data_IF_230837085369
#
_entry.id   IF_230837085369
#
_cell.length_a   1.000
_cell.length_b   1.000
_cell.length_c   1.000
_cell.angle_alpha   90.00
_cell.angle_beta   90.00
_cell.angle_gamma   90.00
#
_symmetry.space_group_name_H-M   'P 1'
#
loop_
_entity.id
_entity.type
_entity.pdbx_description
1 polymer ?
#
# COMPACT_ATOMS: atom_id res chain seq x y z
N UNK A 1 -1.71 18.89 5.07
CA UNK A 1 -1.49 17.51 5.28
C UNK A 1 -1.63 16.69 4.10
N UNK A 2 -0.62 15.52 3.97
CA UNK A 2 -0.82 14.74 2.72
C UNK A 2 -1.78 14.23 2.11
N UNK A 3 -2.13 14.56 1.19
CA UNK A 3 -3.37 14.15 0.32
C UNK A 3 -3.52 12.88 0.32
N UNK A 4 -1.77 12.45 -0.21
CA UNK A 4 -2.03 10.58 -0.11
C UNK A 4 -2.62 10.19 1.06
N UNK A 5 -1.99 10.88 2.66
CA UNK A 5 -2.62 10.03 3.43
C UNK A 5 -3.92 10.02 3.72
N UNK A 6 -4.66 11.33 3.37
CA UNK A 6 -5.87 11.45 3.23
C UNK A 6 -6.84 10.03 2.68
N UNK A 7 -6.47 10.20 0.94
CA UNK A 7 -6.92 8.65 0.79
C UNK A 7 -6.47 7.47 1.34
N UNK A 8 -5.36 7.01 1.58
CA UNK A 8 -4.89 6.24 2.47
C UNK A 8 -5.76 6.00 3.50
N UNK A 9 -5.82 7.25 4.67
CA UNK A 9 -7.20 7.20 6.05
C UNK A 9 -8.72 6.80 5.50
N UNK A 10 -8.90 6.99 4.08
CA UNK A 10 -10.19 7.23 3.70
C UNK A 10 -10.42 5.50 3.28
N UNK A 11 -9.68 4.43 2.81
CA UNK A 11 -9.57 3.47 2.29
C UNK A 11 -9.28 2.76 3.44
N UNK A 12 -8.57 2.85 4.58
CA UNK A 12 -8.59 1.97 5.51
C UNK A 12 -9.95 2.09 6.35
N UNK A 13 -10.51 3.20 6.40
CA UNK A 13 -12.03 3.56 7.11
C UNK A 13 -12.26 2.84 6.14
N UNK A 14 -12.84 2.39 5.20
CA UNK A 14 -13.80 1.87 4.18
C UNK A 14 -13.43 0.86 4.31
N UNK A 15 -12.45 -0.12 4.71
CA UNK A 15 -12.21 -1.68 4.37
C UNK A 15 -12.60 -2.19 6.09
N UNK A 16 -12.46 -1.17 7.01
CA UNK A 16 -12.50 -1.61 8.62
C UNK A 16 -14.02 -1.96 8.64
N UNK A 17 -15.03 -0.62 7.91
CA UNK A 17 -16.62 -0.52 7.96
C UNK A 17 -17.19 -1.74 7.19
N UNK A 18 -16.47 -1.86 6.02
CA UNK A 18 -17.15 -3.06 5.37
C UNK A 18 -16.57 -4.88 6.53
N UNK A 19 -15.19 -4.75 6.89
CA UNK A 19 -14.90 -5.73 7.57
C UNK A 19 -16.43 -5.87 9.02
N UNK A 20 -16.78 -5.12 9.47
CA UNK A 20 -17.45 -4.62 10.44
C UNK A 20 -18.81 -5.20 10.09
N UNK A 21 -19.23 -4.77 8.82
CA UNK A 21 -20.69 -5.36 8.35
C UNK A 21 -20.74 -6.54 7.74
N UNK A 22 -19.16 -7.04 7.41
CA UNK A 22 -19.35 -8.64 7.68
C UNK A 22 -19.35 -8.73 5.81
N UNK A 23 -19.06 -7.37 5.05
CA UNK A 23 -19.11 -6.94 3.62
C UNK A 23 -17.63 -7.65 2.70
N UNK A 24 -18.16 -8.31 1.90
CA UNK A 24 -16.81 -8.19 1.05
C UNK A 24 -16.62 -7.09 0.21
N UNK A 25 -15.53 -6.90 -0.75
CA UNK A 25 -15.44 -5.51 -1.98
C UNK A 25 -16.50 -5.81 -2.91
N UNK A 26 -16.32 -7.22 -3.17
CA UNK A 26 -17.49 -7.97 -4.19
C UNK A 26 -19.03 -7.50 -4.16
N UNK A 27 -19.71 -7.56 -2.93
CA UNK A 27 -21.10 -7.76 -2.41
C UNK A 27 -20.95 -6.17 -2.06
N UNK A 28 -19.82 -5.35 -1.47
CA UNK A 28 -19.99 -4.04 -1.47
C UNK A 28 -20.70 -3.10 -2.81
N UNK A 29 -19.02 -3.82 -3.85
CA UNK A 29 -19.07 -3.04 -5.69
C UNK A 29 -20.71 -3.43 -6.40
N UNK A 30 -21.36 -4.67 -6.09
CA UNK A 30 -22.73 -4.95 -6.32
C UNK A 30 -23.38 -4.04 -6.13
N UNK A 31 -23.64 -4.12 -4.65
CA UNK A 31 -24.94 -3.24 -4.08
C UNK A 31 -24.94 -1.71 -4.56
N UNK A 32 -23.65 -0.86 -4.37
CA UNK A 32 -23.17 0.02 -4.75
C UNK A 32 -24.14 0.36 -6.54
N UNK A 33 -23.77 -0.47 -7.05
CA UNK A 33 -23.82 -0.28 -8.44
C UNK A 33 -25.16 -0.40 -8.56
N UNK A 34 -25.51 -1.39 -8.34
CA UNK A 34 -27.56 -1.53 -8.41
C UNK A 34 -28.08 -0.29 -7.85
N UNK A 35 -27.68 -0.45 -6.25
CA UNK A 35 -28.52 1.11 -5.60
C UNK A 35 -28.43 2.14 -6.48
N UNK A 36 -27.02 2.67 -6.93
CA UNK A 36 -26.81 4.28 -7.66
C UNK A 36 -27.41 4.00 -9.11
N UNK A 37 -28.19 2.73 -9.95
CA UNK A 37 -28.36 2.84 -11.04
C UNK A 37 -29.95 2.39 -11.13
N UNK A 38 -30.62 3.23 -12.43
CA UNK A 38 -32.12 3.04 -12.13
C UNK A 38 -32.42 1.92 -12.95
N UNK A 39 -31.88 1.62 -13.95
CA UNK A 39 -31.58 0.44 -14.75
C UNK A 39 -30.92 -1.12 -14.27
N UNK A 40 -31.67 -2.21 -14.68
CA UNK A 40 -30.97 -3.27 -14.71
C UNK A 40 -29.36 -3.37 -15.32
N UNK A 41 -28.73 -3.25 -14.30
CA UNK A 41 -26.98 -4.17 -14.60
C UNK A 41 -26.90 -5.00 -15.00
N UNK A 42 -25.94 -5.39 -16.04
CA UNK A 42 -25.45 -6.61 -16.78
C UNK A 42 -24.43 -7.17 -15.68
N UNK A 43 -24.74 -8.78 -15.44
CA UNK A 43 -23.86 -9.63 -15.09
C UNK A 43 -22.14 -8.81 -15.12
N UNK A 44 -22.02 -8.51 -16.36
CA UNK A 44 -20.70 -8.44 -17.04
C UNK A 44 -20.00 -6.91 -16.36
N UNK A 45 -20.99 -6.16 -16.04
CA UNK A 45 -20.61 -4.46 -15.89
C UNK A 45 -20.56 -4.72 -14.27
N UNK A 46 -21.21 -5.32 -13.36
CA UNK A 46 -20.82 -5.76 -12.09
C UNK A 46 -19.43 -6.48 -12.13
N UNK A 47 -19.50 -7.33 -12.56
CA UNK A 47 -18.03 -7.86 -12.41
C UNK A 47 -16.49 -6.82 -12.44
N UNK A 48 -16.96 -5.70 -13.80
CA UNK A 48 -16.54 -4.90 -14.08
C UNK A 48 -16.23 -3.51 -13.41
N UNK A 49 -17.26 -3.62 -12.80
CA UNK A 49 -16.74 -2.92 -11.74
C UNK A 49 -16.34 -3.32 -10.23
N UNK A 50 -16.81 -4.60 -9.69
CA UNK A 50 -15.63 -4.57 -8.56
C UNK A 50 -14.44 -4.95 -9.17
N UNK A 51 -14.25 -5.13 -9.96
CA UNK A 51 -12.14 -5.28 -9.84
C UNK A 51 -11.92 -4.03 -10.08
N UNK A 52 -12.88 -3.01 -10.75
CA UNK A 52 -12.31 -1.44 -11.01
C UNK A 52 -12.63 -0.71 -9.19
N UNK A 53 -13.37 -1.31 -8.27
CA UNK A 53 -13.57 -0.47 -6.99
C UNK A 53 -12.33 -1.34 -5.76
N UNK A 54 -12.11 -2.77 -6.30
CA UNK A 54 -10.94 -3.54 -5.41
C UNK A 54 -9.54 -2.38 -5.87
N UNK A 55 -9.09 -2.07 -7.18
CA UNK A 55 -8.11 -1.42 -7.37
C UNK A 55 -8.16 0.01 -7.29
N UNK A 56 -9.61 0.63 -6.72
CA UNK A 56 -9.21 1.64 -6.10
C UNK A 56 -9.41 2.23 -4.62
N UNK A 57 -9.80 1.15 -3.96
CA UNK A 57 -9.54 0.82 -2.57
C UNK A 57 -8.21 0.47 -2.05
N UNK A 58 -7.32 0.26 -3.02
CA UNK A 58 -5.61 -0.09 -3.07
C UNK A 58 -4.65 1.36 -3.43
N UNK A 59 -5.20 1.68 -4.58
CA UNK A 59 -4.41 2.39 -4.95
C UNK A 59 -4.34 3.90 -4.62
N UNK A 60 -3.52 4.47 -4.47
CA UNK A 60 -2.86 5.80 -3.44
C UNK A 60 -3.26 6.82 -4.38
N UNK A 61 -3.74 6.81 -5.73
CA UNK A 61 -3.61 7.69 -6.45
C UNK A 61 -5.59 7.63 -7.06
N UNK A 62 -6.31 7.25 -6.57
CA UNK A 62 -7.62 7.29 -6.20
C UNK A 62 -8.14 8.31 -5.69
N UNK A 63 -9.34 8.41 -6.49
CA UNK A 63 -10.18 10.09 -6.20
C UNK A 63 -10.45 10.31 -5.05
N UNK A 64 -10.21 10.99 -3.96
CA UNK A 64 -11.06 11.22 -2.68
C UNK A 64 -12.39 11.35 -2.53
N UNK A 65 -13.16 12.36 -3.42
CA UNK A 65 -14.51 12.45 -3.54
C UNK A 65 -15.40 11.38 -3.76
N UNK A 66 -14.48 10.52 -4.71
CA UNK A 66 -14.93 9.12 -4.65
C UNK A 66 -14.95 8.02 -3.85
N UNK A 67 -13.84 8.18 -2.53
CA UNK A 67 -13.84 7.45 -1.96
C UNK A 67 -14.73 7.76 -0.73
N UNK A 68 -14.95 9.14 -0.44
CA UNK A 68 -15.86 9.88 0.46
C UNK A 68 -17.69 9.38 -0.46
N UNK A 69 -17.87 9.21 -1.41
CA UNK A 69 -19.19 8.16 -2.01
C UNK A 69 -19.13 7.19 -1.37
N UNK A 70 -17.92 6.51 -1.21
CA UNK A 70 -18.18 4.93 -0.79
C UNK A 70 -18.01 4.54 0.42
N UNK A 71 -17.86 5.34 1.41
CA UNK A 71 -18.06 5.74 2.68
C UNK A 71 -19.48 6.28 2.88
N UNK A 72 -19.36 6.88 2.66
CA UNK A 72 -20.92 7.54 2.95
C UNK A 72 -22.33 7.05 2.16
N UNK A 73 -22.09 6.02 1.37
CA UNK A 73 -23.23 5.04 0.96
C UNK A 73 -22.88 4.00 2.27
N UNK A 74 -21.56 3.64 2.56
CA UNK A 74 -21.99 2.22 3.71
C UNK A 74 -22.31 2.78 5.05
N UNK A 75 -21.91 4.24 4.93
CA UNK A 75 -22.39 4.35 6.59
C UNK A 75 -23.57 4.81 6.94
N UNK A 76 -24.87 5.08 5.55
CA UNK A 76 -26.10 5.34 5.29
C UNK A 76 -26.70 4.21 5.05
N UNK A 77 -26.29 3.22 5.35
CA UNK A 77 -27.07 1.88 4.71
C UNK A 77 -27.45 1.53 6.13
N UNK A 78 -28.58 0.91 6.00
CA UNK A 78 -29.77 0.39 7.22
C UNK A 78 -28.53 -0.80 8.12
N UNK A 79 -27.77 -1.62 7.47
CA UNK A 79 -27.26 -2.58 8.44
C UNK A 79 -26.08 -2.27 9.15
N UNK A 80 -25.42 -0.74 8.65
CA UNK A 80 -24.30 0.03 9.30
C UNK A 80 -25.71 0.71 10.61
N UNK A 81 -26.36 1.25 10.16
CA UNK A 81 -27.08 1.92 11.90
C UNK A 81 -27.59 1.48 12.21
N UNK A 82 -27.82 -0.35 12.09
CA UNK A 82 -28.30 -1.06 12.83
C UNK A 82 -27.53 -2.00 13.80
N UNK A 83 -25.86 -1.44 13.49
CA UNK A 83 -24.77 -1.66 14.85
C UNK A 83 -25.02 -1.16 16.01
N UNK A 84 -25.61 0.30 16.50
CA UNK A 84 -26.04 1.26 16.99
C UNK A 84 -24.47 1.77 17.31
N UNK A 85 -24.48 2.53 18.61
CA UNK A 85 -23.49 3.66 18.43
C UNK A 85 -22.31 2.98 19.22
N UNK A 86 -22.03 2.00 19.54
CA UNK A 86 -21.27 1.52 20.30
C UNK A 86 -20.00 0.50 19.03
N UNK A 87 -20.38 0.63 17.76
CA UNK A 87 -19.85 -0.23 16.29
C UNK A 87 -19.46 1.43 15.39
N UNK A 88 -20.42 2.07 15.69
CA UNK A 88 -20.44 3.43 14.41
C UNK A 88 -19.70 4.32 14.55
N UNK A 89 -19.41 4.63 16.10
CA UNK A 89 -17.51 5.05 16.59
C UNK A 89 -16.61 4.61 16.20
N UNK A 90 -16.32 3.54 16.27
CA UNK A 90 -15.11 3.31 15.82
C UNK A 90 -14.42 3.45 14.57
N UNK A 91 -13.86 4.53 14.66
CA UNK A 91 -13.41 5.37 13.71
C UNK A 91 -11.85 4.94 13.94
N UNK A 92 -11.08 4.22 12.86
CA UNK A 92 -9.43 3.72 12.81
C UNK A 92 -9.37 4.82 13.70
N UNK A 93 -8.05 5.14 13.72
CA UNK A 93 -6.70 5.90 14.45
C UNK A 93 -6.06 6.28 12.96
N UNK A 94 -7.15 7.49 12.83
CA UNK A 94 -6.03 8.17 11.45
C UNK A 94 -4.54 8.08 11.38
N UNK A 95 -3.94 7.48 10.42
CA UNK A 95 -2.16 7.67 10.02
C UNK A 95 -2.05 9.20 9.47
N UNK A 96 -0.97 9.53 10.82
CA UNK A 96 -1.09 11.04 10.87
C UNK A 96 0.74 11.33 10.00
N UNK A 97 1.11 10.48 9.11
CA UNK A 97 2.30 10.35 9.04
C UNK A 97 3.52 10.58 9.95
N UNK A 98 3.52 10.00 11.59
CA UNK A 98 4.38 9.58 11.99
C UNK A 98 4.70 8.89 12.46
N UNK A 99 5.43 8.71 12.84
CA UNK A 99 5.98 7.14 13.32
C UNK A 99 5.32 6.23 14.43
N UNK A 100 4.46 6.98 15.00
CA UNK A 100 3.34 6.44 16.21
C UNK A 100 2.68 5.33 15.48
N UNK A 101 2.05 6.00 13.51
CA UNK A 101 0.90 5.23 13.13
C UNK A 101 1.53 3.50 13.01
N UNK A 102 2.68 3.26 12.94
CA UNK A 102 2.86 1.56 13.52
C UNK A 102 2.63 1.03 14.23
N UNK A 103 1.58 1.28 15.17
CA UNK A 103 1.10 0.67 16.31
C UNK A 103 -0.19 0.50 15.56
N UNK A 104 -0.86 1.35 14.91
CA UNK A 104 -2.02 0.70 13.93
C UNK A 104 -2.12 0.15 12.90
N UNK A 105 -0.87 0.25 12.23
CA UNK A 105 -0.57 -1.06 11.32
C UNK A 105 -0.89 -2.12 12.06
N UNK A 106 0.19 -2.78 12.95
CA UNK A 106 0.02 -3.67 13.55
C UNK A 106 -1.18 -4.36 14.36
N UNK A 107 -2.27 -3.49 14.86
CA UNK A 107 -3.42 -3.88 14.93
C UNK A 107 -4.37 -4.28 13.49
N UNK A 108 -3.87 -3.91 12.86
CA UNK A 108 -5.14 -3.86 11.09
C UNK A 108 -4.74 -5.07 10.62
N UNK A 109 -3.32 -5.65 11.15
CA UNK A 109 -2.44 -6.78 10.37
C UNK A 109 -3.40 -7.83 9.94
N UNK A 110 -3.50 -8.77 9.07
CA UNK A 110 -4.63 -9.82 8.12
C UNK A 110 -4.12 -10.66 9.60
N UNK A 111 -3.05 -11.14 9.33
CA UNK A 111 -2.85 -12.56 10.29
C UNK A 111 -1.77 -12.17 11.28
N UNK A 112 -1.42 -13.19 12.27
CA UNK A 112 0.11 -13.11 12.96
C UNK A 112 1.33 -13.19 12.72
N UNK A 113 1.56 -14.13 11.11
CA UNK A 113 3.13 -13.90 10.96
C UNK A 113 2.84 -12.54 10.04
N UNK A 114 1.94 -12.39 8.95
CA UNK A 114 2.19 -10.43 8.67
C UNK A 114 2.31 -9.47 10.07
N UNK A 115 1.84 -9.39 11.29
CA UNK A 115 1.99 -8.44 12.25
C UNK A 115 3.47 -8.74 12.73
N UNK A 116 4.19 -10.23 12.92
CA UNK A 116 5.13 -10.01 13.44
C UNK A 116 6.53 -10.02 12.36
N UNK A 117 5.72 -9.59 11.26
CA UNK A 117 6.96 -9.21 9.90
C UNK A 117 6.94 -7.74 10.16
N UNK A 118 6.11 -7.10 9.94
CA UNK A 118 5.57 -6.12 10.50
C UNK A 118 5.90 -5.08 11.52
N UNK A 119 6.50 -5.96 12.70
CA UNK A 119 6.56 -5.81 13.59
C UNK A 119 8.34 -5.65 13.37
N UNK A 120 9.18 -6.50 12.86
CA UNK A 120 10.33 -6.51 12.72
C UNK A 120 10.79 -5.34 11.58
N UNK A 121 9.90 -5.25 10.62
CA UNK A 121 10.19 -4.28 9.71
C UNK A 121 9.81 -3.25 9.98
N UNK A 122 9.30 -2.69 10.77
CA UNK A 122 8.83 -1.45 11.64
C UNK A 122 9.78 -1.08 12.36
N UNK A 123 10.44 -1.94 13.34
CA UNK A 123 11.75 -1.61 14.06
C UNK A 123 12.81 -1.12 13.45
N UNK A 124 13.27 -1.87 12.23
CA UNK A 124 14.44 -1.98 11.83
C UNK A 124 14.02 -0.43 10.76
N UNK A 125 12.78 -0.14 10.34
CA UNK A 125 12.23 1.29 10.08
C UNK A 125 12.68 2.73 10.84
N UNK A 126 12.32 2.31 11.89
CA UNK A 126 12.39 2.88 12.83
C UNK A 126 14.40 3.71 13.51
N UNK A 127 15.02 2.71 12.97
CA UNK A 127 16.13 2.68 13.31
C UNK A 127 16.96 3.47 12.11
N UNK A 128 16.25 3.65 11.12
CA UNK A 128 16.53 4.50 10.00
C UNK A 128 16.00 6.14 9.60
N UNK A 129 14.97 6.04 9.99
CA UNK A 129 14.32 7.37 10.26
C UNK A 129 12.87 7.30 10.39
N UNK A 130 11.89 8.06 9.78
CA UNK A 130 9.97 8.24 10.19
C UNK A 130 10.02 6.80 8.63
N UNK A 131 8.64 6.01 9.43
CA UNK A 131 7.75 5.17 8.68
C UNK A 131 6.40 5.32 8.40
N UNK A 132 5.92 5.18 7.50
CA UNK A 132 4.63 5.27 7.30
C UNK A 132 4.17 4.22 5.96
N UNK A 133 2.86 3.58 6.10
CA UNK A 133 2.04 2.84 4.53
C UNK A 133 3.18 1.65 4.30
N UNK A 134 3.18 0.47 5.40
CA UNK A 134 4.04 -0.49 4.90
C UNK A 134 3.22 -1.67 3.94
N UNK A 135 4.23 -1.81 3.12
CA UNK A 135 3.72 -2.91 1.97
C UNK A 135 4.34 -4.14 2.21
N UNK A 136 3.86 -5.14 2.44
CA UNK A 136 4.68 -6.66 2.76
C UNK A 136 3.97 -7.68 1.97
N UNK A 137 4.94 -8.13 1.34
CA UNK A 137 5.46 -8.87 -0.30
C UNK A 137 6.16 -10.07 0.36
N UNK A 138 5.42 -11.20 0.61
CA UNK A 138 5.79 -12.85 0.46
C UNK A 138 6.66 -13.16 -0.73
N UNK A 139 7.90 -13.59 -0.62
CA UNK A 139 9.30 -13.55 -2.39
C UNK A 139 9.51 -15.43 -2.02
N UNK A 140 10.47 -15.46 -2.91
CA UNK A 140 10.74 -16.95 -2.70
C UNK A 140 11.46 -17.46 -1.58
N UNK A 141 11.62 -18.87 -1.15
CA UNK A 141 12.60 -19.33 -0.22
C UNK A 141 13.62 -19.13 -0.74
N UNK A 142 15.09 -19.34 -0.17
CA UNK A 142 16.03 -20.01 -0.58
C UNK A 142 16.89 -21.09 0.19
N UNK A 143 17.78 -21.17 -0.01
CA UNK A 143 18.85 -22.17 0.53
C UNK A 143 18.99 -22.43 1.95
N UNK A 144 18.78 -20.82 2.56
CA UNK A 144 19.08 -20.65 3.99
C UNK A 144 17.69 -20.42 4.60
N UNK A 145 16.82 -19.47 4.26
CA UNK A 145 15.72 -19.09 5.08
C UNK A 145 14.06 -19.68 3.93
N UNK A 146 13.26 -20.74 4.64
CA UNK A 146 12.40 -21.47 4.63
C UNK A 146 11.44 -20.06 4.25
N UNK A 147 11.44 -18.86 4.88
CA UNK A 147 10.13 -17.76 4.93
C UNK A 147 11.07 -16.61 4.63
N UNK A 148 10.68 -16.06 3.69
CA UNK A 148 10.96 -14.42 3.68
C UNK A 148 9.95 -13.67 2.90
N UNK A 149 10.11 -12.38 3.04
CA UNK A 149 9.44 -11.11 2.85
C UNK A 149 10.02 -9.87 2.60
N UNK A 150 9.85 -9.61 1.42
CA UNK A 150 9.83 -8.02 1.54
C UNK A 150 8.84 -7.27 2.00
N UNK A 151 9.55 -6.12 2.63
CA UNK A 151 8.60 -5.24 3.25
C UNK A 151 8.79 -3.49 2.44
N UNK A 152 8.01 -2.85 2.03
CA UNK A 152 8.48 -1.24 1.56
C UNK A 152 7.61 -0.31 2.68
N UNK A 153 8.42 0.61 2.89
CA UNK A 153 7.32 1.41 3.71
C UNK A 153 8.06 3.20 2.78
N UNK A 154 6.84 3.76 3.00
CA UNK A 154 7.22 5.41 2.90
C UNK A 154 7.93 6.13 3.76
N UNK A 155 9.09 7.01 4.07
CA UNK A 155 9.47 8.02 4.88
C UNK A 155 10.61 8.91 4.62
N UNK A 156 10.99 10.07 5.72
CA UNK A 156 11.75 10.27 5.77
C UNK A 156 13.09 9.93 6.11
N UNK A 157 13.79 9.51 5.23
CA UNK A 157 14.79 8.37 5.44
C UNK A 157 16.41 8.93 4.73
N UNK A 158 16.38 10.27 4.14
CA UNK A 158 17.59 10.87 3.75
C UNK A 158 18.44 10.16 2.96
N UNK A 159 17.63 10.00 1.30
CA UNK A 159 18.22 9.66 0.45
C UNK A 159 18.76 10.71 -0.05
N UNK A 160 20.42 10.11 0.04
CA UNK A 160 21.33 10.79 -0.85
C UNK A 160 22.33 12.25 -0.26
N UNK A 161 22.48 12.58 0.78
CA UNK A 161 23.08 13.68 1.35
C UNK A 161 22.48 15.10 1.35
N UNK A 162 20.78 14.41 1.47
CA UNK A 162 20.11 15.60 2.00
C UNK A 162 19.33 15.32 2.87
N UNK A 163 19.07 16.29 4.12
CA UNK A 163 17.82 16.23 4.67
C UNK A 163 16.57 16.48 4.10
N UNK A 164 15.59 15.49 4.88
CA UNK A 164 14.55 16.33 4.36
C UNK A 164 13.75 15.66 3.43
N UNK A 165 14.93 14.41 2.33
CA UNK A 165 14.03 13.58 1.05
C UNK A 165 13.59 12.68 1.54
N UNK A 166 12.15 12.95 1.63
CA UNK A 166 11.37 11.79 1.42
C UNK A 166 11.33 10.61 0.13
N UNK A 167 10.95 9.62 0.54
CA UNK A 167 11.34 8.16 -0.27
C UNK A 167 10.64 7.06 0.19
N UNK A 168 10.71 6.29 -0.65
CA UNK A 168 10.28 4.92 -0.65
C UNK A 168 11.57 3.78 -0.11
N UNK A 169 11.47 3.23 0.99
CA UNK A 169 12.55 2.14 1.90
C UNK A 169 12.26 1.18 1.66
N UNK A 170 12.89 0.01 1.62
CA UNK A 170 12.63 -1.60 1.86
C UNK A 170 13.63 -1.93 2.61
N UNK A 171 13.39 -3.76 3.01
CA UNK A 171 13.96 -4.42 3.94
C UNK A 171 13.46 -5.68 3.55
N UNK A 172 14.67 -7.04 3.60
CA UNK A 172 14.05 -8.09 3.46
C UNK A 172 13.86 -8.78 5.06
N UNK A 173 12.68 -9.04 5.31
CA UNK A 173 12.93 -10.14 6.62
C UNK A 173 12.72 -11.70 6.46
N UNK A 174 13.20 -11.98 7.23
CA UNK A 174 13.78 -13.78 7.15
C UNK A 174 13.59 -14.48 7.93
N UNK A 175 12.81 -15.38 8.20
CA UNK A 175 12.66 -16.52 9.54
C UNK A 175 14.28 -17.28 9.45
N UNK A 176 15.05 -17.34 10.76
CA UNK A 176 15.98 -18.24 11.04
C UNK A 176 15.32 -19.84 11.08
N UNK A 177 15.92 -21.00 10.92
CA UNK A 177 15.87 -22.46 11.34
C UNK A 177 15.18 -22.04 12.49
N UNK A 178 15.44 -21.19 13.32
CA UNK A 178 14.31 -21.21 14.91
C UNK A 178 13.54 -20.48 15.33
N UNK A 179 13.15 -19.91 14.03
CA UNK A 179 11.38 -19.97 13.71
C UNK A 179 11.90 -18.07 13.89
N UNK A 180 13.03 -17.62 14.35
CA UNK A 180 13.14 -15.98 14.55
C UNK A 180 12.85 -15.36 13.57
N UNK A 181 12.29 -14.12 13.67
CA UNK A 181 12.67 -13.43 12.32
C UNK A 181 13.61 -12.02 12.19
N UNK A 182 13.89 -11.95 11.87
CA UNK A 182 14.77 -10.55 11.51
C UNK A 182 15.26 -10.22 10.01
N UNK A 183 15.85 -8.36 9.86
CA UNK A 183 16.10 -8.37 8.62
C UNK A 183 17.08 -9.04 8.74
N UNK A 184 17.42 -9.64 6.95
CA UNK A 184 18.22 -10.16 6.65
C UNK A 184 19.57 -9.30 6.46
N UNK A 185 19.37 -7.84 5.70
CA UNK A 185 20.42 -6.89 5.53
C UNK A 185 20.02 -5.55 6.20
N UNK A 186 21.08 -4.58 6.78
CA UNK A 186 21.12 -3.27 6.72
C UNK A 186 20.91 -2.60 5.73
N UNK A 187 21.16 -2.64 4.85
CA UNK A 187 20.22 -2.17 3.26
C UNK A 187 19.48 -1.62 3.14
N UNK A 188 18.88 -0.23 3.64
CA UNK A 188 17.42 -0.10 3.42
C UNK A 188 17.10 0.44 1.97
N UNK A 189 18.05 0.57 0.79
CA UNK A 189 17.60 1.32 -0.16
C UNK A 189 18.25 0.10 -1.40
N UNK A 190 17.31 0.12 -2.47
CA UNK A 190 17.41 -0.55 -3.39
C UNK A 190 17.62 0.13 -4.43
N UNK A 191 18.52 0.10 -5.38
CA UNK A 191 18.93 0.91 -6.60
C UNK A 191 17.51 0.72 -7.82
N UNK A 192 16.61 1.67 -7.51
CA UNK A 192 15.13 1.03 -8.26
C UNK A 192 15.21 1.61 -9.50
N UNK A 193 15.91 2.49 -9.40
CA UNK A 193 15.97 3.26 -10.74
C UNK A 193 15.03 4.58 -10.69
N UNK A 194 14.32 4.56 -9.62
CA UNK A 194 13.04 5.29 -9.47
C UNK A 194 13.50 6.31 -8.35
N UNK A 195 12.63 7.16 -8.57
CA UNK A 195 12.79 8.56 -7.41
C UNK A 195 11.82 7.97 -6.53
N UNK A 196 10.48 7.49 -6.80
CA UNK A 196 9.66 7.56 -5.70
C UNK A 196 8.97 5.79 -6.29
N UNK A 197 8.49 4.87 -5.29
CA UNK A 197 7.55 3.47 -5.53
C UNK A 197 6.56 3.92 -4.73
N UNK A 198 5.17 3.85 -5.87
CA UNK A 198 4.06 4.24 -5.20
C UNK A 198 3.46 2.37 -5.08
N UNK A 199 3.89 1.54 -5.95
CA UNK A 199 2.89 0.50 -5.91
C UNK A 199 3.97 -0.87 -6.05
N UNK A 200 3.69 -1.99 -5.48
CA UNK A 200 4.65 -2.98 -5.52
C UNK A 200 3.66 -4.17 -6.48
N UNK A 201 3.93 -4.14 -8.17
CA UNK A 201 2.71 -4.86 -8.77
C UNK A 201 3.10 -6.63 -8.27
N UNK A 202 3.75 -6.94 -7.96
CA UNK A 202 3.83 -8.13 -7.45
C UNK A 202 5.46 -8.45 -7.65
N UNK A 203 5.55 -9.84 -7.16
CA UNK A 203 6.67 -10.95 -7.15
C UNK A 203 6.33 -11.85 -7.99
N UNK A 204 6.88 -12.71 -9.11
CA UNK A 204 6.94 -13.36 -9.44
C UNK A 204 8.18 -13.99 -10.72
N UNK A 205 8.49 -15.90 -10.22
CA UNK A 205 9.72 -16.01 -11.19
C UNK A 205 10.97 -15.27 -10.48
N UNK A 206 11.29 -15.41 -9.19
CA UNK A 206 12.12 -13.89 -8.99
C UNK A 206 12.34 -12.72 -9.19
N UNK A 207 11.33 -12.34 -10.08
CA UNK A 207 11.25 -11.15 -10.23
C UNK A 207 10.40 -10.12 -9.32
N UNK A 208 10.69 -9.44 -9.00
CA UNK A 208 9.97 -8.01 -8.48
C UNK A 208 9.40 -6.95 -9.12
N UNK A 209 8.48 -6.65 -9.33
CA UNK A 209 7.78 -5.74 -9.89
C UNK A 209 7.35 -4.41 -9.31
N UNK A 210 7.70 -3.41 -9.92
CA UNK A 210 7.61 -1.77 -9.34
C UNK A 210 6.96 -0.98 -9.68
N UNK A 211 6.03 -0.05 -9.35
CA UNK A 211 5.62 0.93 -10.05
C UNK A 211 6.03 2.28 -9.33
N UNK A 212 6.26 2.87 -9.79
CA UNK A 212 6.89 4.31 -9.52
C UNK A 212 6.85 5.64 -10.40
N UNK A 213 7.61 6.37 -9.91
CA UNK A 213 8.13 7.59 -10.68
C UNK A 213 9.36 8.24 -10.51
N UNK A 214 9.67 8.86 -11.81
CA UNK A 214 10.90 9.52 -11.94
C UNK A 214 10.67 11.30 -12.92
N UNK A 215 11.38 11.53 -12.90
CA UNK A 215 11.66 13.18 -13.32
C UNK A 215 11.96 13.21 -14.47
N UNK A 216 10.60 14.01 -15.24
CA UNK A 216 10.97 14.62 -16.56
C UNK A 216 12.15 15.99 -16.87
N UNK A 217 12.71 15.98 -17.73
CA UNK A 217 13.28 16.84 -17.68
C UNK A 217 13.18 18.57 -17.62
N UNK A 218 11.55 18.59 -17.32
CA UNK A 218 10.92 19.84 -17.23
C UNK A 218 10.33 19.97 -15.51
N UNK A 219 10.47 18.96 -14.79
CA UNK A 219 9.39 18.25 -13.32
C UNK A 219 10.55 19.48 -12.74
N UNK A 220 9.77 20.02 -11.41
CA UNK A 220 10.76 20.41 -10.10
C UNK A 220 10.92 19.45 -9.65
N UNK A 221 12.31 19.43 -8.68
CA UNK A 221 12.65 18.59 -7.52
C UNK A 221 11.69 17.74 -6.56
N UNK A 222 10.61 18.04 -6.51
CA UNK A 222 9.76 17.91 -5.43
C UNK A 222 8.23 16.76 -6.94
N UNK A 223 8.62 16.92 -7.42
CA UNK A 223 6.89 16.86 -8.25
C UNK A 223 7.45 15.80 -9.70
N UNK A 224 7.78 14.54 -9.42
CA UNK A 224 8.15 13.67 -10.37
C UNK A 224 7.31 13.35 -11.20
N UNK A 225 6.63 13.19 -12.38
CA UNK A 225 5.82 12.95 -13.35
C UNK A 225 5.66 11.78 -13.90
N UNK A 226 7.32 11.41 -14.59
CA UNK A 226 6.69 10.03 -15.45
C UNK A 226 6.54 8.96 -14.70
N UNK A 227 5.85 8.08 -15.31
CA UNK A 227 5.22 6.85 -14.57
C UNK A 227 6.18 5.77 -15.09
N UNK A 228 6.64 5.03 -14.28
CA UNK A 228 7.59 3.94 -15.01
C UNK A 228 7.04 2.09 -14.20
N UNK A 229 7.08 1.44 -15.09
CA UNK A 229 7.37 0.29 -14.36
C UNK A 229 8.31 -0.29 -14.10
N UNK A 230 9.10 -1.08 -12.99
CA UNK A 230 10.51 -1.17 -13.21
C UNK A 230 10.21 -2.84 -12.55
N UNK A 231 11.62 -4.00 -12.75
CA UNK A 231 11.35 -5.07 -12.64
C UNK A 231 12.65 -5.28 -12.33
N UNK A 232 13.19 -5.73 -10.63
CA UNK A 232 14.36 -5.85 -10.06
C UNK A 232 14.75 -7.42 -10.26
N UNK A 233 15.70 -7.94 -10.58
CA UNK A 233 16.46 -9.46 -9.76
C UNK A 233 16.94 -9.46 -8.94
N UNK A 234 16.67 -10.36 -7.94
CA UNK A 234 17.79 -10.74 -6.98
C UNK A 234 18.94 -11.53 -7.53
N UNK A 235 19.80 -11.32 -7.41
CA UNK A 235 20.91 -11.62 -7.92
C UNK A 235 22.36 -12.21 -6.46
N UNK A 236 22.35 -13.12 -5.56
CA UNK A 236 23.21 -13.33 -4.64
C UNK A 236 23.05 -12.50 -3.58
N UNK A 237 21.66 -12.20 -2.92
CA UNK A 237 20.93 -10.88 -2.21
C UNK A 237 20.75 -9.73 -2.59
N UNK A 238 21.46 -9.40 -3.64
CA UNK A 238 21.17 -7.74 -4.29
C UNK A 238 20.37 -8.13 -5.33
N UNK A 239 19.49 -6.73 -4.76
CA UNK A 239 18.51 -6.40 -6.14
C UNK A 239 18.79 -5.58 -7.33
N UNK A 240 18.67 -5.85 -8.30
CA UNK A 240 19.28 -5.11 -9.41
C UNK A 240 18.16 -4.93 -10.40
N UNK A 241 18.16 -3.78 -10.96
CA UNK A 241 17.38 -3.05 -12.05
C UNK A 241 17.35 -3.95 -13.41
N UNK A 242 16.39 -4.72 -13.73
CA UNK A 242 16.54 -5.16 -15.41
C UNK A 242 15.85 -4.95 -16.02
N UNK A 243 14.76 -4.31 -15.69
CA UNK A 243 13.94 -3.93 -16.64
C UNK A 243 13.57 -2.07 -16.53
N UNK A 244 13.21 -0.84 -17.19
CA UNK A 244 12.53 0.14 -16.80
C UNK A 244 11.48 0.32 -18.38
N UNK A 245 10.12 0.12 -17.33
CA UNK A 245 9.76 0.81 -18.98
C UNK A 245 8.72 1.96 -18.51
N UNK A 246 8.52 3.26 -19.55
CA UNK A 246 7.62 4.55 -19.30
C UNK A 246 6.02 3.57 -19.58
N UNK A 247 5.59 3.99 -18.47
CA UNK A 247 3.96 3.71 -18.72
C UNK A 247 3.18 5.11 -19.42
N UNK A 248 4.03 6.15 -18.77
CA UNK A 248 3.02 7.32 -19.28
C UNK A 248 3.29 8.37 -18.38
N UNK A 249 2.39 9.19 -18.41
CA UNK A 249 2.76 11.01 -17.61
C UNK A 249 1.73 11.26 -17.01
N UNK A 250 2.04 11.38 -15.40
CA UNK A 250 1.19 11.58 -14.26
C UNK A 250 0.78 13.48 -14.77
N UNK A 251 -0.25 13.45 -14.68
CA UNK A 251 -1.12 15.03 -15.63
C UNK A 251 -1.50 15.62 -13.84
N UNK A 252 -0.22 16.64 -13.37
CA UNK A 252 -0.78 17.40 -11.87
C UNK A 252 -1.60 18.31 -12.94
N UNK A 253 -3.34 17.81 -12.62
CA UNK A 253 -3.95 19.35 -13.03
C UNK A 253 -3.74 20.19 -12.31
N UNK A 254 -3.27 21.11 -12.87
CA UNK A 254 -2.94 22.59 -12.05
C UNK A 254 -4.52 23.10 -11.49
#
# INVERSE_FOLDING_TARGET
MNRKLEILNLQRQIKADLKILNWSIASFSSKYLIDNNEYDVEEYDVKTFQERVKKQLVRATTNQELLLKYNNFIRNSDEYKKLGDEYAQRDIQPLTGFISDYVALLNEAQDETERKVLAVAAAHALSVGTAWDFHVTPINHDDYYDTRYLTLWEGDIGHGGGSGCWGTAMCEVVQSHWGVLFVRRTDYFFNTGLRTVNEILGFNDGLLKLRGLDYDNVDANNFPSLVYDVELLEQHGVWSLTNKNLVGKKCFNK
#
